data_IF_685331753421
#
_entry.id   IF_685331753421
#
_cell.length_a   1.000
_cell.length_b   1.000
_cell.length_c   1.000
_cell.angle_alpha   90.00
_cell.angle_beta   90.00
_cell.angle_gamma   90.00
#
_symmetry.space_group_name_H-M   'P 1'
#
loop_
_entity.id
_entity.type
_entity.pdbx_description
1 polymer ?
#
# COMPACT_ATOMS: atom_id res chain seq x y z
N UNK A 1 12.53 4.71 13.41
CA UNK A 1 11.40 3.78 13.18
C UNK A 1 10.48 4.47 14.00
N UNK A 2 10.38 4.40 15.05
CA UNK A 2 9.21 4.50 16.13
C UNK A 2 8.70 6.18 15.81
N UNK A 3 9.82 7.02 16.02
CA UNK A 3 9.03 8.59 16.22
C UNK A 3 8.31 8.47 14.57
N UNK A 4 8.90 7.90 13.32
CA UNK A 4 8.31 8.43 12.15
C UNK A 4 7.08 7.67 12.34
N UNK A 5 6.89 6.36 12.56
CA UNK A 5 5.51 5.78 12.99
C UNK A 5 4.52 6.45 13.88
N UNK A 6 5.06 7.14 14.47
CA UNK A 6 4.03 7.79 15.89
C UNK A 6 3.45 9.29 15.35
N UNK A 7 4.62 9.99 14.56
CA UNK A 7 4.66 11.30 13.67
C UNK A 7 4.50 11.46 11.99
N UNK A 8 3.66 10.54 11.51
CA UNK A 8 3.62 10.74 10.02
C UNK A 8 2.86 11.44 9.96
N UNK A 9 2.93 12.61 8.94
CA UNK A 9 1.97 13.64 8.55
C UNK A 9 2.25 13.88 6.98
N UNK A 10 1.30 13.98 6.50
CA UNK A 10 1.63 14.86 4.91
C UNK A 10 1.66 13.84 4.24
N UNK A 11 1.08 12.34 4.17
CA UNK A 11 0.85 11.73 2.91
C UNK A 11 2.44 11.00 2.43
N UNK A 12 2.32 9.98 1.43
CA UNK A 12 3.36 9.78 0.86
C UNK A 12 4.91 10.88 1.14
N UNK A 13 4.99 11.69 0.74
CA UNK A 13 5.80 12.57 0.73
C UNK A 13 6.20 13.20 1.97
N UNK A 14 5.41 13.69 2.40
CA UNK A 14 5.74 14.62 4.10
C UNK A 14 6.11 13.00 4.81
N UNK A 15 6.28 11.81 4.51
CA UNK A 15 6.96 10.86 5.62
C UNK A 15 8.24 10.86 5.13
N UNK A 16 8.37 10.76 3.68
CA UNK A 16 9.97 10.80 3.11
C UNK A 16 10.96 11.70 3.47
N UNK A 17 10.52 13.05 3.24
CA UNK A 17 10.61 14.04 3.81
C UNK A 17 11.22 14.42 5.40
N UNK A 18 10.15 13.50 6.65
CA UNK A 18 10.62 13.16 7.67
C UNK A 18 11.43 12.26 7.85
N UNK A 19 11.86 11.26 7.23
CA UNK A 19 12.60 9.90 7.00
C UNK A 19 13.97 11.02 6.47
N UNK A 20 14.43 11.78 5.63
CA UNK A 20 15.56 12.82 5.17
C UNK A 20 15.67 13.48 6.52
N UNK A 21 15.16 14.33 7.46
CA UNK A 21 15.32 15.07 8.58
C UNK A 21 16.01 14.31 9.37
N UNK A 22 15.65 12.99 9.93
CA UNK A 22 15.99 12.16 11.01
C UNK A 22 17.12 11.61 10.61
N UNK A 23 16.84 10.97 9.57
CA UNK A 23 18.15 9.55 8.97
C UNK A 23 19.27 10.61 8.65
N UNK A 24 18.78 11.79 7.21
CA UNK A 24 19.92 12.22 6.74
C UNK A 24 20.42 12.88 7.37
N UNK A 25 19.66 14.07 8.22
CA UNK A 25 20.12 15.61 8.31
C UNK A 25 20.75 15.13 10.31
N UNK A 26 19.76 14.72 10.85
CA UNK A 26 20.02 14.71 12.36
C UNK A 26 21.05 13.16 12.66
N UNK A 27 20.72 11.78 12.52
CA UNK A 27 21.75 11.21 12.17
C UNK A 27 22.69 10.66 11.40
N UNK A 28 22.65 11.17 10.47
CA UNK A 28 23.85 10.85 9.30
C UNK A 28 24.20 9.25 8.95
N UNK A 29 22.93 8.69 9.25
CA UNK A 29 23.06 7.18 8.83
C UNK A 29 22.93 6.72 7.32
N UNK A 30 22.33 7.44 6.74
CA UNK A 30 22.17 6.96 5.37
C UNK A 30 22.61 8.59 4.64
N UNK A 31 22.75 8.31 3.14
CA UNK A 31 22.95 9.52 2.62
C UNK A 31 21.47 9.99 1.95
N UNK A 32 21.39 10.92 1.00
CA UNK A 32 20.03 11.53 0.73
C UNK A 32 19.55 10.31 -0.68
N UNK A 33 20.87 10.23 -1.28
CA UNK A 33 21.06 9.55 -2.28
C UNK A 33 20.13 8.13 -2.18
N UNK A 34 21.02 7.71 -0.89
CA UNK A 34 20.21 5.80 -1.05
C UNK A 34 19.13 5.93 -0.27
N UNK A 35 18.56 7.12 0.17
CA UNK A 35 16.73 7.25 0.48
C UNK A 35 16.23 7.45 -1.21
N UNK A 36 16.57 7.76 -1.90
CA UNK A 36 16.14 7.82 -3.17
C UNK A 36 15.73 6.40 -3.86
N UNK A 37 16.77 5.81 -3.57
CA UNK A 37 16.83 4.23 -4.13
C UNK A 37 16.32 3.49 -3.30
N UNK A 38 16.10 3.79 -2.32
CA UNK A 38 15.14 2.38 -1.34
C UNK A 38 13.44 3.49 -1.59
N UNK A 39 13.32 4.56 -2.14
CA UNK A 39 11.84 4.89 -2.35
C UNK A 39 11.60 4.16 -3.74
N UNK A 40 13.33 4.84 -4.93
CA UNK A 40 12.46 3.70 -6.27
C UNK A 40 12.11 2.04 -6.07
N UNK A 41 13.00 1.37 -5.19
CA UNK A 41 13.11 0.06 -4.91
C UNK A 41 11.42 -0.32 -3.77
N UNK A 42 11.69 0.47 -3.43
CA UNK A 42 10.47 0.67 -2.31
C UNK A 42 8.71 0.82 -2.87
N UNK A 43 8.82 1.66 -3.92
CA UNK A 43 7.75 1.54 -5.13
C UNK A 43 7.38 0.30 -5.87
N UNK A 44 8.53 0.02 -5.97
CA UNK A 44 8.14 -1.62 -7.10
C UNK A 44 7.90 -2.50 -6.34
N UNK A 45 8.27 -2.91 -4.99
CA UNK A 45 7.36 -3.95 -4.13
C UNK A 45 6.14 -3.57 -4.22
N UNK A 46 5.35 -5.04 -4.41
CA UNK A 46 3.85 -4.86 -4.05
C UNK A 46 3.68 -4.30 -2.24
N UNK A 47 2.93 -3.77 -1.84
CA UNK A 47 2.49 -3.43 -0.33
C UNK A 47 2.61 -2.09 -0.16
N UNK A 48 3.07 -1.95 1.41
CA UNK A 48 3.30 -0.37 1.99
C UNK A 48 4.87 0.29 1.70
N UNK A 49 4.67 0.83 0.52
CA UNK A 49 6.20 1.91 0.20
C UNK A 49 6.76 1.87 1.68
N UNK A 50 6.11 2.43 2.51
CA UNK A 50 7.10 3.15 3.97
C UNK A 50 7.44 2.00 4.53
N UNK A 51 6.73 0.71 4.47
CA UNK A 51 7.20 -0.30 5.15
C UNK A 51 8.33 -0.88 4.23
N UNK A 52 8.48 -1.41 3.04
CA UNK A 52 9.67 -1.72 2.42
C UNK A 52 10.78 -0.40 2.55
N UNK A 53 10.80 0.79 2.28
CA UNK A 53 11.63 1.91 2.63
C UNK A 53 12.08 1.05 3.98
N UNK A 54 11.62 0.85 5.25
CA UNK A 54 11.78 0.57 6.32
C UNK A 54 12.50 -0.47 6.79
N UNK A 55 12.17 -1.35 6.03
CA UNK A 55 12.42 -2.76 6.00
C UNK A 55 13.81 -2.59 5.32
N UNK A 56 14.36 -1.88 4.14
CA UNK A 56 16.03 -1.96 3.47
C UNK A 56 16.58 -0.93 4.57
N UNK A 57 15.87 0.32 5.21
CA UNK A 57 17.02 1.39 5.68
C UNK A 57 17.32 0.34 7.17
N UNK A 58 16.62 -0.32 7.75
CA UNK A 58 16.83 -0.93 8.90
C UNK A 58 17.85 -2.25 8.99
N UNK A 59 17.83 -2.81 7.63
CA UNK A 59 18.95 -3.58 6.59
C UNK A 59 20.23 -3.09 6.67
N UNK A 60 20.45 -1.58 6.03
CA UNK A 60 21.33 -0.91 5.79
C UNK A 60 22.13 -0.75 7.48
N UNK A 61 21.59 -0.14 8.27
CA UNK A 61 21.76 0.31 9.74
C UNK A 61 22.39 -1.07 10.08
N UNK A 62 21.77 -2.45 10.58
CA UNK A 62 22.20 -3.21 11.44
C UNK A 62 22.03 -4.49 11.09
N UNK A 63 21.78 -4.91 9.57
CA UNK A 63 21.64 -6.16 9.04
C UNK A 63 20.20 -6.70 9.38
N UNK A 64 20.17 -7.68 9.23
CA UNK A 64 18.79 -8.46 9.50
C UNK A 64 18.23 -8.30 10.94
N UNK A 65 18.88 -8.04 11.85
CA UNK A 65 18.39 -7.39 13.11
C UNK A 65 17.65 -6.42 12.94
N UNK A 66 18.63 -5.23 12.46
CA UNK A 66 17.85 -3.68 12.27
C UNK A 66 16.64 -3.54 10.74
N UNK A 67 16.62 -5.00 10.18
CA UNK A 67 15.66 -4.69 9.54
C UNK A 67 14.11 -5.26 10.40
N UNK A 68 14.37 -6.17 11.15
CA UNK A 68 13.17 -7.03 11.88
C UNK A 68 12.68 -5.52 13.26
N UNK A 69 13.83 -4.80 13.71
CA UNK A 69 13.55 -3.41 14.51
C UNK A 69 13.04 -2.48 14.23
N UNK A 70 13.19 -2.32 12.77
CA UNK A 70 13.36 -0.91 11.76
C UNK A 70 11.24 -1.34 11.78
N UNK A 71 10.71 -2.69 11.33
CA UNK A 71 9.74 -2.77 10.89
C UNK A 71 8.75 -3.02 12.23
N UNK A 72 8.92 -3.48 13.41
CA UNK A 72 8.49 -3.89 14.50
C UNK A 72 8.42 -2.12 15.17
N UNK A 73 9.27 -1.11 14.86
CA UNK A 73 9.40 -0.14 15.24
C UNK A 73 8.19 0.97 14.73
N UNK A 74 8.20 0.68 13.03
CA UNK A 74 7.40 1.62 12.34
C UNK A 74 5.80 1.13 12.57
N UNK A 75 5.09 -0.48 12.56
CA UNK A 75 4.11 -0.88 12.57
C UNK A 75 3.61 -1.01 14.40
N UNK A 76 4.42 -0.53 15.62
CA UNK A 76 4.29 -0.53 16.93
C UNK A 76 3.14 0.29 17.02
N UNK A 77 3.39 1.70 17.36
CA UNK A 77 2.51 2.80 16.97
C UNK A 77 1.22 2.30 16.78
N UNK A 78 1.08 1.66 15.67
CA UNK A 78 -0.28 2.12 14.56
C UNK A 78 -0.97 0.32 15.39
N UNK A 79 -0.29 -0.72 15.63
CA UNK A 79 -0.38 -1.57 16.45
C UNK A 79 -1.01 -1.54 17.77
N UNK A 80 -0.48 -0.34 18.44
CA UNK A 80 -1.00 0.34 19.88
C UNK A 80 -1.92 0.81 19.89
N UNK A 81 -1.89 1.59 19.15
CA UNK A 81 -3.38 2.24 18.45
C UNK A 81 -4.67 1.51 18.38
N UNK A 82 -4.62 0.32 17.98
CA UNK A 82 -5.61 -0.23 17.22
C UNK A 82 -5.91 -1.10 18.51
N UNK A 83 -5.31 -1.84 18.92
CA UNK A 83 -5.28 -2.66 20.48
C UNK A 83 -5.71 -1.62 20.93
N UNK A 84 -5.76 -0.41 21.70
CA UNK A 84 -6.14 0.37 23.03
C UNK A 84 -7.50 0.41 21.89
N UNK A 85 -8.14 0.85 20.56
CA UNK A 85 -9.24 1.28 20.15
C UNK A 85 -10.12 -0.05 20.54
N UNK A 86 -9.54 -1.07 19.80
CA UNK A 86 -10.12 -2.28 20.36
C UNK A 86 -10.74 -3.45 21.54
N UNK A 87 -10.04 -2.76 22.33
CA UNK A 87 -10.32 -3.15 23.81
C UNK A 87 -11.38 -1.95 24.42
N UNK A 88 -11.48 -0.84 23.75
CA UNK A 88 -12.46 0.23 24.00
C UNK A 88 -13.67 -0.24 23.31
N UNK A 89 -13.59 -0.45 22.22
CA UNK A 89 -14.55 -1.20 21.24
C UNK A 89 -15.51 -2.73 21.73
N UNK A 90 -14.40 -3.31 22.64
CA UNK A 90 -15.18 -4.61 23.09
C UNK A 90 -15.62 -4.60 24.10
N UNK A 91 -15.63 -3.55 24.92
CA UNK A 91 -16.06 -2.95 26.07
C UNK A 91 -17.26 -2.20 26.15
N UNK A 92 -17.16 -1.41 24.92
CA UNK A 92 -18.78 -0.45 24.63
C UNK A 92 -19.82 -1.01 23.69
N UNK A 93 -19.59 -2.66 23.08
CA UNK A 93 -20.42 -2.94 22.23
C UNK A 93 -21.25 -3.63 22.68
N UNK A 94 -21.24 -3.69 23.78
CA UNK A 94 -22.45 -4.73 24.53
C UNK A 94 -23.51 -3.75 24.85
N UNK A 95 -23.37 -2.54 25.19
CA UNK A 95 -24.61 -1.45 24.82
C UNK A 95 -25.10 -0.97 23.50
N UNK A 96 -26.34 -1.85 23.76
CA UNK A 96 -27.09 -2.00 22.36
C UNK A 96 -27.49 -0.18 21.58
N UNK A 97 -27.04 0.74 22.06
CA UNK A 97 -27.14 2.40 21.47
C UNK A 97 -26.06 2.58 20.81
N UNK A 98 -24.62 1.90 21.16
CA UNK A 98 -23.69 2.03 21.22
C UNK A 98 -23.05 1.21 19.80
N UNK A 99 -23.88 -0.35 19.62
CA UNK A 99 -23.73 -0.70 18.23
C UNK A 99 -24.96 -0.19 17.29
N UNK A 100 -25.69 0.71 17.53
CA UNK A 100 -26.48 1.40 16.39
C UNK A 100 -25.17 2.52 15.68
N UNK A 101 -24.75 3.03 16.61
CA UNK A 101 -23.96 4.52 16.61
C UNK A 101 -22.47 3.53 15.36
N UNK A 102 -22.19 2.97 15.75
CA UNK A 102 -21.08 1.22 15.27
C UNK A 102 -21.39 1.21 13.88
N UNK A 103 -22.92 0.41 13.67
CA UNK A 103 -23.62 0.78 12.16
C UNK A 103 -23.45 1.82 11.27
N UNK A 104 -23.77 3.14 11.97
CA UNK A 104 -23.76 4.02 11.09
C UNK A 104 -22.00 4.43 10.73
N UNK A 105 -21.14 3.66 11.43
CA UNK A 105 -19.69 4.41 11.01
C UNK A 105 -19.12 3.40 9.81
N UNK A 106 -19.79 2.33 10.10
CA UNK A 106 -19.75 1.15 8.86
C UNK A 106 -20.61 1.08 7.70
N UNK A 107 -21.49 2.73 7.45
CA UNK A 107 -21.97 3.26 6.65
C UNK A 107 -21.39 4.11 5.67
N UNK A 108 -20.55 4.83 6.47
CA UNK A 108 -20.06 6.09 6.37
C UNK A 108 -18.10 5.45 5.85
N UNK A 109 -17.96 4.32 5.93
CA UNK A 109 -16.76 4.05 5.06
C UNK A 109 -17.17 3.94 3.81
N UNK A 110 -17.86 3.44 3.43
CA UNK A 110 -18.90 3.17 1.93
C UNK A 110 -18.27 4.33 1.18
N UNK A 111 -18.59 5.83 1.44
CA UNK A 111 -18.23 6.81 0.63
C UNK A 111 -17.00 7.21 0.52
N UNK A 112 -16.08 6.88 1.34
CA UNK A 112 -14.30 7.12 1.95
C UNK A 112 -14.14 6.19 0.61
N UNK A 113 -14.37 4.94 0.74
CA UNK A 113 -13.93 3.88 0.02
C UNK A 113 -13.68 3.84 -1.25
N UNK A 114 -15.15 4.95 -1.82
CA UNK A 114 -15.55 4.92 -3.29
C UNK A 114 -14.54 6.24 -3.49
N UNK A 115 -14.41 7.32 -2.93
CA UNK A 115 -13.60 8.68 -3.29
C UNK A 115 -12.55 8.18 -3.04
N UNK A 116 -11.98 6.99 -2.37
CA UNK A 116 -10.38 7.00 -2.62
C UNK A 116 -10.40 5.90 -3.96
N UNK A 117 -11.10 5.16 -4.50
CA UNK A 117 -11.27 4.29 -4.94
C UNK A 117 -11.62 5.58 -6.71
N UNK A 118 -11.86 6.59 -6.31
CA UNK A 118 -12.58 7.32 -8.21
C UNK A 118 -10.97 8.16 -7.82
N UNK A 119 -10.27 8.55 -6.89
CA UNK A 119 -9.03 9.26 -7.09
C UNK A 119 -7.87 8.08 -7.96
N UNK A 120 -8.11 6.86 -7.09
CA UNK A 120 -6.97 5.85 -7.83
C UNK A 120 -7.71 5.19 -9.45
N UNK A 121 -8.57 5.90 -9.90
CA UNK A 121 -8.61 5.56 -11.11
C UNK A 121 -8.13 5.97 -12.37
N UNK A 122 -7.76 6.98 -12.19
CA UNK A 122 -6.62 7.83 -13.41
C UNK A 122 -5.46 7.32 -13.44
N UNK A 123 -4.86 6.76 -12.24
CA UNK A 123 -3.85 6.05 -12.60
C UNK A 123 -3.75 4.34 -12.83
N UNK A 124 -5.06 3.70 -12.62
CA UNK A 124 -5.51 2.82 -12.27
C UNK A 124 -5.73 2.05 -13.92
N UNK A 125 -6.87 3.57 -14.33
CA UNK A 125 -7.55 2.96 -15.55
C UNK A 125 -7.11 3.41 -17.12
N UNK A 126 -5.63 3.05 -17.21
CA UNK A 126 -5.07 3.61 -18.18
C UNK A 126 -5.34 3.46 -20.13
N UNK A 127 -5.78 2.07 -20.10
CA UNK A 127 -6.23 1.73 -21.40
C UNK A 127 -7.42 1.25 -21.63
N UNK A 128 -8.19 1.06 -22.57
CA UNK A 128 -9.66 0.62 -22.84
C UNK A 128 -9.80 -1.08 -22.29
N UNK A 129 -8.70 -1.81 -22.45
CA UNK A 129 -8.61 -2.98 -21.58
C UNK A 129 -8.65 -2.81 -20.76
N UNK A 130 -8.03 -2.04 -19.83
CA UNK A 130 -8.46 -1.89 -18.45
C UNK A 130 -9.67 -1.63 -17.78
N UNK A 131 -10.47 -0.69 -18.70
CA UNK A 131 -12.06 -0.76 -18.41
C UNK A 131 -12.79 -2.30 -18.27
N UNK A 132 -12.38 -3.29 -19.54
CA UNK A 132 -13.14 -4.61 -19.99
C UNK A 132 -12.66 -5.55 -18.62
N UNK A 133 -11.16 -5.29 -17.93
CA UNK A 133 -10.65 -6.25 -17.24
C UNK A 133 -11.78 -5.53 -15.55
N UNK A 134 -11.65 -4.22 -15.18
CA UNK A 134 -12.70 -3.88 -14.30
C UNK A 134 -13.87 -4.37 -14.43
N UNK A 135 -15.00 -3.93 -15.11
CA UNK A 135 -15.98 -4.40 -15.73
C UNK A 135 -16.08 -6.28 -15.57
N UNK A 136 -15.24 -7.11 -16.20
CA UNK A 136 -15.30 -8.43 -15.52
C UNK A 136 -14.80 -9.02 -14.11
N UNK A 137 -13.83 -8.02 -13.14
CA UNK A 137 -13.82 -8.34 -12.38
C UNK A 137 -14.95 -7.88 -11.30
N UNK A 138 -15.67 -6.91 -11.66
CA UNK A 138 -16.84 -6.11 -10.45
C UNK A 138 -17.57 -7.27 -10.90
N UNK A 139 -18.31 -7.97 -12.08
CA UNK A 139 -19.23 -9.21 -12.14
C UNK A 139 -18.75 -10.23 -11.64
N UNK A 140 -17.42 -10.54 -11.65
CA UNK A 140 -17.11 -11.70 -10.92
C UNK A 140 -17.21 -11.73 -9.16
N UNK A 141 -16.82 -10.15 -9.45
CA UNK A 141 -16.96 -9.85 -7.12
C UNK A 141 -18.37 -9.82 -6.56
N UNK A 142 -19.70 -9.25 -7.83
CA UNK A 142 -20.84 -9.38 -7.64
C UNK A 142 -21.66 -10.49 -7.83
N UNK A 143 -21.38 -11.52 -8.49
CA UNK A 143 -22.14 -12.25 -8.79
C UNK A 143 -21.42 -13.64 -8.23
N UNK A 144 -20.03 -13.76 -7.60
CA UNK A 144 -19.70 -15.01 -7.18
C UNK A 144 -19.16 -15.06 -5.46
N UNK A 145 -19.30 -16.34 -4.53
CA UNK A 145 -18.58 -16.07 -3.51
C UNK A 145 -17.81 -16.51 -3.11
N UNK A 146 -16.80 -16.29 -4.21
CA UNK A 146 -15.47 -16.38 -3.90
C UNK A 146 -14.99 -15.62 -2.90
N UNK A 147 -13.75 -16.02 -2.35
CA UNK A 147 -12.96 -15.38 -1.68
C UNK A 147 -12.71 -14.06 -2.34
N UNK A 148 -12.96 -12.68 -1.76
CA UNK A 148 -12.27 -11.68 -2.14
C UNK A 148 -10.71 -11.94 -2.63
N UNK A 149 -9.95 -12.14 -1.60
CA UNK A 149 -8.30 -12.49 -1.67
C UNK A 149 -7.89 -13.27 -2.99
N UNK A 150 -8.61 -14.11 -3.17
CA UNK A 150 -8.67 -15.30 -4.71
C UNK A 150 -9.34 -14.07 -5.90
N UNK A 151 -9.76 -13.35 -5.93
CA UNK A 151 -10.45 -12.73 -7.01
C UNK A 151 -9.41 -12.00 -7.12
N UNK A 152 -8.66 -11.08 -6.68
CA UNK A 152 -7.36 -10.39 -6.17
C UNK A 152 -6.28 -11.17 -7.06
N UNK A 153 -6.13 -12.26 -6.72
CA UNK A 153 -4.88 -13.47 -6.95
C UNK A 153 -5.08 -13.46 -8.29
N UNK A 154 -6.12 -14.00 -8.86
CA UNK A 154 -6.47 -13.92 -10.41
C UNK A 154 -6.59 -13.20 -11.04
N UNK A 155 -6.62 -11.95 -10.81
CA UNK A 155 -6.93 -10.73 -11.41
C UNK A 155 -5.33 -10.00 -11.76
N UNK A 156 -4.72 -10.24 -10.84
CA UNK A 156 -2.89 -10.35 -10.45
C UNK A 156 -2.39 -11.13 -11.56
N UNK A 157 -2.87 -12.37 -11.44
CA UNK A 157 -2.36 -13.67 -12.81
C UNK A 157 -2.66 -13.30 -14.10
N UNK A 158 -3.86 -12.90 -14.06
CA UNK A 158 -4.33 -12.49 -15.60
C UNK A 158 -3.69 -10.98 -15.80
N UNK A 159 -3.34 -10.13 -15.32
CA UNK A 159 -2.74 -8.82 -15.61
C UNK A 159 -1.38 -9.18 -15.46
N UNK A 160 -0.86 -9.99 -14.96
CA UNK A 160 0.38 -10.31 -15.58
C UNK A 160 0.51 -11.30 -16.77
N UNK A 161 -0.34 -12.25 -17.00
CA UNK A 161 -0.23 -12.99 -18.22
C UNK A 161 -0.72 -11.73 -19.55
N UNK A 162 -1.16 -10.69 -19.07
CA UNK A 162 -1.55 -9.64 -20.85
C UNK A 162 -0.77 -8.72 -20.56
N UNK A 163 0.16 -8.00 -19.38
CA UNK A 163 1.01 -7.39 -19.37
C UNK A 163 2.54 -8.16 -20.18
N UNK A 164 2.83 -9.26 -19.91
CA UNK A 164 3.67 -10.21 -20.95
C UNK A 164 3.84 -10.05 -22.33
N UNK A 165 2.08 -10.15 -22.33
CA UNK A 165 1.79 -10.17 -24.24
C UNK A 165 2.05 -9.29 -24.68
N UNK A 166 1.37 -7.70 -24.23
CA UNK A 166 1.88 -6.81 -24.75
C UNK A 166 3.24 -6.19 -24.64
N UNK A 167 3.97 -6.69 -23.52
CA UNK A 167 5.43 -6.39 -23.35
C UNK A 167 6.45 -7.02 -24.83
N UNK A 168 6.11 -8.31 -25.35
CA UNK A 168 6.25 -9.10 -26.21
C UNK A 168 5.39 -8.46 -27.45
N UNK A 169 4.32 -7.89 -27.61
CA UNK A 169 4.17 -7.23 -28.52
C UNK A 169 4.62 -5.80 -29.04
N UNK A 170 5.58 -5.20 -28.31
CA UNK A 170 6.45 -4.17 -28.39
C UNK A 170 7.76 -4.27 -28.88
N UNK A 171 8.29 -5.67 -28.07
CA UNK A 171 9.46 -5.90 -28.96
C UNK A 171 9.30 -6.19 -29.73
N UNK A 172 8.36 -7.43 -30.81
CA UNK A 172 8.48 -7.34 -32.23
C UNK A 172 8.23 -6.52 -32.89
N UNK A 173 7.54 -5.31 -32.61
CA UNK A 173 7.33 -4.33 -33.31
C UNK A 173 9.08 -3.02 -33.71
N UNK A 174 9.43 -3.16 -32.40
CA UNK A 174 11.20 -2.73 -33.11
C UNK A 174 11.99 -3.31 -33.89
N UNK A 175 12.13 -5.10 -34.18
CA UNK A 175 12.54 -5.72 -35.26
C UNK A 175 11.94 -5.39 -36.62
N UNK A 176 11.03 -4.70 -36.65
CA UNK A 176 10.75 -5.07 -38.13
C UNK A 176 10.53 -3.82 -38.81
N UNK A 177 11.28 -2.60 -38.02
CA UNK A 177 11.39 -1.20 -38.34
C UNK A 177 13.03 -0.57 -38.82
N UNK A 178 13.78 -1.34 -39.62
CA UNK A 178 14.77 -0.38 -40.28
C UNK A 178 14.08 -0.37 -42.06
N UNK A 179 14.50 0.91 -42.43
CA UNK A 179 15.47 1.42 -43.04
C UNK A 179 16.70 2.40 -42.01
#
# INVERSE_FOLDING_TARGET
MFKIGCFTFGGGWGIVAQMQEEFTERRHWVTEEQILDFMSVGRSLPGLMIMNISVMFGYTVAGPAGAFAATLGLSAPALLVFALVTYFYTAMKQIHTINRVLNGVRSAVIPVIIGASWKMKGQALVSKISYVIMAAAFLVCAFTKVSKPMVVILGAVFGLMLGIIQDRKMRDGKEGGQP
#
